data_IF_820148760687
#
_entry.id   IF_820148760687
#
_cell.length_a   1.000
_cell.length_b   1.000
_cell.length_c   1.000
_cell.angle_alpha   90.00
_cell.angle_beta   90.00
_cell.angle_gamma   90.00
#
_symmetry.space_group_name_H-M   'P 1'
#
loop_
_entity.id
_entity.type
_entity.pdbx_description
1 polymer ?
#
# COMPACT_ATOMS: atom_id res chain seq x y z
N UNK A 1 16.21 -13.21 11.04
CA UNK A 1 15.23 -12.63 11.22
C UNK A 1 14.29 -12.57 10.76
N UNK A 2 13.10 -11.63 10.76
CA UNK A 2 12.43 -12.27 9.64
C UNK A 2 11.93 -11.06 8.65
N UNK A 3 12.68 -11.03 7.87
CA UNK A 3 12.90 -10.32 6.45
C UNK A 3 11.21 -9.80 5.80
N UNK A 4 10.44 -10.94 5.71
CA UNK A 4 9.47 -10.89 4.88
C UNK A 4 8.36 -10.68 5.10
N UNK A 5 8.51 -9.67 6.55
CA UNK A 5 7.38 -9.61 7.23
C UNK A 5 6.89 -8.06 6.51
N UNK A 6 5.13 -8.57 6.54
CA UNK A 6 4.33 -7.58 5.70
C UNK A 6 4.71 -7.91 3.77
N UNK A 7 5.28 -8.81 3.28
CA UNK A 7 5.28 -8.95 2.03
C UNK A 7 4.76 -10.26 1.78
N UNK A 8 4.71 -10.98 2.66
CA UNK A 8 4.64 -12.76 2.70
C UNK A 8 3.30 -12.83 2.59
N UNK A 9 2.12 -13.29 1.87
CA UNK A 9 0.96 -13.22 2.02
C UNK A 9 0.19 -15.05 1.40
N UNK A 10 -0.43 -15.74 2.11
CA UNK A 10 -1.32 -16.89 1.86
C UNK A 10 -1.59 -16.78 0.11
N UNK A 11 -1.40 -17.70 -0.43
CA UNK A 11 -2.19 -17.42 -1.74
C UNK A 11 -3.65 -18.46 -1.74
N UNK A 12 -4.13 -18.99 -0.72
CA UNK A 12 -5.19 -19.83 -0.18
C UNK A 12 -6.43 -18.97 0.09
N UNK A 13 -5.75 -17.56 0.70
CA UNK A 13 -7.25 -16.49 2.06
C UNK A 13 -6.52 -15.61 1.55
N UNK A 14 -5.79 -14.72 1.38
CA UNK A 14 -4.73 -13.29 0.75
C UNK A 14 -4.50 -12.98 2.37
N UNK A 15 -4.48 -14.16 3.24
CA UNK A 15 -3.95 -13.46 4.35
C UNK A 15 -2.44 -13.39 4.83
N UNK A 16 -1.99 -12.38 5.23
CA UNK A 16 -0.46 -12.04 5.79
C UNK A 16 0.02 -12.75 6.48
N UNK A 17 1.33 -13.37 6.33
CA UNK A 17 1.71 -14.52 6.95
C UNK A 17 2.45 -13.31 8.08
N UNK A 18 2.28 -13.90 9.35
CA UNK A 18 3.40 -13.02 10.44
C UNK A 18 4.30 -14.25 11.16
N UNK A 19 5.43 -13.26 11.44
CA UNK A 19 6.62 -14.11 11.74
C UNK A 19 6.74 -15.00 13.27
N UNK A 20 6.73 -15.80 13.73
CA UNK A 20 6.72 -16.48 15.11
C UNK A 20 8.01 -17.45 15.02
N UNK A 21 8.68 -17.11 15.89
CA UNK A 21 9.82 -17.72 16.93
C UNK A 21 9.69 -19.03 17.57
N UNK A 22 9.19 -20.53 17.10
CA UNK A 22 8.77 -21.57 17.81
C UNK A 22 10.27 -22.18 18.42
N UNK A 23 11.24 -21.57 18.18
CA UNK A 23 12.64 -22.28 18.91
C UNK A 23 12.48 -21.91 20.48
N UNK A 24 12.63 -23.19 20.71
CA UNK A 24 12.84 -23.61 22.22
C UNK A 24 14.36 -24.20 22.52
N UNK A 25 14.61 -23.58 23.74
CA UNK A 25 16.01 -24.20 24.23
C UNK A 25 15.99 -24.99 25.66
N UNK A 26 16.52 -25.83 25.49
CA UNK A 26 16.53 -27.04 26.25
C UNK A 26 17.47 -26.53 27.74
N UNK A 27 17.19 -27.51 28.85
CA UNK A 27 18.09 -26.96 29.67
C UNK A 27 19.33 -27.49 29.93
N UNK A 28 19.77 -27.87 28.68
CA UNK A 28 21.62 -28.51 28.57
C UNK A 28 21.59 -27.69 27.02
N UNK A 29 21.14 -26.27 26.99
CA UNK A 29 21.30 -24.72 26.45
C UNK A 29 20.90 -25.47 24.88
N UNK A 30 21.02 -26.42 24.68
CA UNK A 30 20.17 -26.82 23.21
C UNK A 30 19.52 -26.63 22.40
N UNK A 31 19.45 -25.59 21.43
CA UNK A 31 17.83 -25.03 20.97
C UNK A 31 17.30 -25.73 19.82
N UNK A 32 16.19 -26.32 19.78
CA UNK A 32 14.62 -26.86 18.92
C UNK A 32 14.05 -25.99 18.76
N UNK A 33 13.43 -26.47 17.37
CA UNK A 33 12.07 -25.93 16.01
C UNK A 33 13.04 -24.76 15.67
N UNK A 34 11.74 -23.86 14.75
CA UNK A 34 12.53 -23.37 13.95
C UNK A 34 11.89 -21.99 14.32
N UNK A 35 12.42 -21.45 12.82
CA UNK A 35 11.52 -19.54 12.92
C UNK A 35 10.71 -19.85 11.57
N UNK A 36 9.32 -19.33 12.00
CA UNK A 36 8.52 -19.95 10.85
C UNK A 36 7.31 -19.14 10.33
N UNK A 37 6.92 -18.66 9.15
CA UNK A 37 5.59 -17.72 9.40
C UNK A 37 4.78 -18.42 8.98
N UNK A 38 3.65 -17.79 9.75
CA UNK A 38 2.21 -18.70 9.66
C UNK A 38 1.23 -17.29 9.30
N UNK A 39 0.18 -18.54 8.24
CA UNK A 39 -0.45 -17.76 8.43
C UNK A 39 -2.06 -18.28 8.95
N UNK A 40 -2.75 -17.17 10.01
CA UNK A 40 -3.46 -17.56 10.98
C UNK A 40 -4.77 -18.28 10.74
N UNK A 41 -5.24 -17.41 9.32
CA UNK A 41 -6.85 -18.29 8.79
C UNK A 41 -6.51 -19.93 8.11
N UNK A 42 -5.28 -19.74 7.51
CA UNK A 42 -4.84 -21.71 7.19
C UNK A 42 -4.45 -21.85 8.22
N UNK A 43 -3.84 -22.08 9.06
CA UNK A 43 -2.29 -22.49 9.83
C UNK A 43 -1.27 -23.01 9.00
N UNK A 44 -1.28 -22.49 7.79
CA UNK A 44 -0.35 -22.81 7.01
C UNK A 44 1.49 -22.37 7.40
N UNK A 45 1.93 -22.84 7.63
CA UNK A 45 3.61 -22.91 7.94
C UNK A 45 4.39 -22.59 6.91
N UNK A 46 5.37 -21.73 6.49
CA UNK A 46 6.80 -21.95 5.93
C UNK A 46 7.51 -21.67 7.18
N UNK A 47 8.69 -22.85 6.34
CA UNK A 47 10.13 -22.12 7.13
C UNK A 47 11.18 -20.72 6.58
N UNK A 48 11.39 -20.16 7.83
CA UNK A 48 11.61 -18.65 7.62
C UNK A 48 13.08 -18.41 6.81
N UNK A 49 13.83 -19.54 7.24
CA UNK A 49 15.38 -19.53 6.30
C UNK A 49 15.13 -20.36 4.99
N UNK A 50 14.21 -21.28 3.97
CA UNK A 50 13.74 -21.24 3.35
C UNK A 50 13.19 -20.51 2.42
N UNK A 51 11.98 -19.59 3.16
CA UNK A 51 11.44 -18.96 2.64
C UNK A 51 12.53 -17.37 2.24
N UNK A 52 13.43 -17.19 3.21
CA UNK A 52 14.74 -15.89 2.49
C UNK A 52 15.22 -16.59 1.52
N UNK A 53 15.76 -17.36 1.53
CA UNK A 53 16.80 -18.32 0.72
C UNK A 53 16.08 -18.27 -0.58
N UNK A 54 14.93 -18.69 -0.91
CA UNK A 54 13.96 -18.60 -2.22
C UNK A 54 13.87 -17.36 -2.51
N UNK A 55 13.19 -16.18 -1.97
CA UNK A 55 13.52 -15.17 -2.27
C UNK A 55 14.62 -14.21 -2.72
N UNK A 56 15.36 -14.30 -2.14
CA UNK A 56 16.81 -14.28 -2.46
C UNK A 56 17.19 -14.87 -3.92
N UNK A 57 17.20 -15.90 -4.40
CA UNK A 57 17.80 -16.55 -5.23
C UNK A 57 16.84 -15.48 -6.17
N UNK A 58 15.40 -15.12 -6.27
CA UNK A 58 15.01 -14.59 -7.30
C UNK A 58 15.54 -13.20 -7.25
N UNK A 59 15.94 -12.69 -6.17
CA UNK A 59 16.44 -11.35 -6.27
C UNK A 59 17.97 -11.26 -6.91
N UNK A 60 18.64 -12.52 -7.08
CA UNK A 60 19.85 -12.28 -7.17
C UNK A 60 19.61 -12.46 -8.78
N UNK A 61 18.73 -13.20 -9.18
CA UNK A 61 18.21 -13.33 -10.72
C UNK A 61 18.06 -11.82 -11.33
N UNK A 62 17.58 -10.70 -10.58
CA UNK A 62 17.38 -9.31 -11.20
C UNK A 62 18.93 -8.82 -11.04
N UNK A 63 19.60 -8.95 -9.92
CA UNK A 63 20.60 -8.27 -9.84
C UNK A 63 22.18 -7.61 -11.32
N UNK A 64 22.16 -8.78 -12.71
CA UNK A 64 22.29 -8.90 -13.45
C UNK A 64 21.08 -7.91 -14.83
N UNK A 65 20.38 -7.18 -14.18
CA UNK A 65 19.65 -6.24 -15.05
C UNK A 65 20.31 -5.04 -15.27
N UNK A 66 19.98 -4.13 -16.49
CA UNK A 66 21.09 -2.90 -16.53
C UNK A 66 19.63 -1.78 -15.81
N UNK A 67 20.60 -0.94 -14.89
CA UNK A 67 20.33 0.21 -14.14
C UNK A 67 19.69 0.95 -14.54
N UNK A 68 19.87 1.67 -16.40
CA UNK A 68 19.05 2.05 -16.94
C UNK A 68 17.44 1.38 -16.76
N UNK A 69 17.04 0.40 -17.53
CA UNK A 69 16.49 -0.20 -17.43
C UNK A 69 15.51 -0.44 -16.79
N UNK A 70 16.48 -0.95 -15.28
CA UNK A 70 15.59 -0.69 -13.86
C UNK A 70 15.01 0.92 -13.89
N UNK A 71 15.84 1.99 -13.54
CA UNK A 71 15.78 3.39 -13.20
C UNK A 71 13.89 3.79 -14.29
N UNK A 72 14.30 3.11 -15.57
CA UNK A 72 13.15 3.62 -16.62
C UNK A 72 11.71 2.41 -15.95
N UNK A 73 12.03 1.65 -15.57
CA UNK A 73 10.89 1.02 -14.94
C UNK A 73 9.73 1.34 -13.46
N UNK A 74 10.85 2.19 -13.08
CA UNK A 74 10.72 2.66 -11.96
C UNK A 74 9.80 3.91 -11.71
N UNK A 75 10.19 4.66 -13.08
CA UNK A 75 9.80 5.96 -13.29
C UNK A 75 8.48 5.43 -13.92
N UNK A 76 8.45 5.06 -14.65
CA UNK A 76 6.97 4.18 -15.77
C UNK A 76 5.96 3.85 -14.37
N UNK A 77 5.98 2.77 -13.88
CA UNK A 77 5.25 2.28 -12.31
C UNK A 77 4.40 3.70 -11.70
N UNK A 78 5.66 4.77 -11.19
CA UNK A 78 5.51 6.11 -10.54
C UNK A 78 4.30 6.45 -11.06
N UNK A 79 5.01 7.02 -12.29
CA UNK A 79 3.77 7.90 -13.37
C UNK A 79 2.65 7.52 -13.42
N UNK A 80 2.69 6.15 -13.69
CA UNK A 80 1.40 5.08 -14.05
C UNK A 80 0.85 5.24 -12.15
N UNK A 81 1.42 5.30 -11.23
CA UNK A 81 0.38 5.47 -9.84
C UNK A 81 0.18 7.14 -10.30
N UNK A 82 0.94 8.00 -10.12
CA UNK A 82 0.23 9.21 -10.12
C UNK A 82 -0.57 10.03 -11.11
N UNK A 83 -0.84 8.87 -12.33
CA UNK A 83 -2.12 9.34 -13.28
C UNK A 83 -3.17 8.70 -13.04
N UNK A 84 -3.42 7.22 -12.10
CA UNK A 84 -4.27 6.79 -11.51
C UNK A 84 -4.78 7.63 -9.83
N UNK A 85 -4.25 8.02 -9.49
CA UNK A 85 -4.29 8.93 -8.13
C UNK A 85 -4.85 10.08 -9.11
N UNK A 86 -3.92 10.98 -10.06
CA UNK A 86 -5.13 12.09 -10.26
C UNK A 86 -6.43 11.86 -11.01
N UNK A 87 -6.68 10.54 -12.20
CA UNK A 87 -7.81 10.29 -12.07
C UNK A 87 -8.80 10.51 -10.89
N UNK A 88 -8.45 9.68 -10.05
CA UNK A 88 -9.18 9.54 -8.49
C UNK A 88 -9.56 10.74 -7.52
N UNK A 89 -8.73 11.64 -8.16
CA UNK A 89 -9.09 12.85 -7.37
C UNK A 89 -10.08 13.54 -8.16
N UNK A 90 -9.96 13.93 -9.75
CA UNK A 90 -10.58 14.01 -10.58
C UNK A 90 -12.44 13.66 -9.69
N UNK A 91 -12.22 12.46 -10.01
CA UNK A 91 -13.36 11.24 -9.54
C UNK A 91 -14.29 12.22 -8.59
N UNK A 92 -13.71 12.51 -7.50
CA UNK A 92 -13.69 13.07 -5.94
C UNK A 92 -14.03 14.63 -5.79
N UNK A 93 -13.65 15.23 -7.13
CA UNK A 93 -14.15 16.63 -7.34
C UNK A 93 -15.24 16.67 -8.40
N UNK A 94 -15.88 15.55 -9.14
CA UNK A 94 -17.04 15.89 -9.60
C UNK A 94 -17.99 15.32 -8.41
N UNK A 95 -17.51 14.53 -7.50
CA UNK A 95 -18.38 14.43 -6.12
C UNK A 95 -18.32 15.44 -5.48
N UNK A 96 -17.45 16.17 -4.88
CA UNK A 96 -17.87 17.33 -4.51
C UNK A 96 -18.63 18.44 -4.79
N UNK A 97 -18.79 18.69 -6.27
CA UNK A 97 -19.39 19.35 -7.01
C UNK A 97 -21.08 19.33 -6.48
N UNK A 98 -21.32 17.79 -6.71
CA UNK A 98 -22.32 17.30 -6.52
C UNK A 98 -22.91 17.77 -5.38
N UNK A 99 -22.49 17.27 -4.00
CA UNK A 99 -22.68 17.43 -2.58
C UNK A 99 -22.51 19.23 -2.83
N UNK A 100 -22.04 20.13 -2.94
CA UNK A 100 -21.94 21.45 -2.88
C UNK A 100 -23.18 22.12 -3.57
N UNK A 101 -23.89 21.78 -4.77
CA UNK A 101 -24.89 21.60 -4.95
C UNK A 101 -26.27 21.09 -4.77
N UNK A 102 -25.97 20.26 -3.97
CA UNK A 102 -27.19 19.94 -3.32
C UNK A 102 -26.67 20.62 -1.74
N UNK A 103 -25.96 21.61 -1.23
CA UNK A 103 -26.27 21.98 -0.24
C UNK A 103 -26.12 23.50 -0.72
N UNK A 104 -26.29 24.01 -1.50
CA UNK A 104 -26.84 24.88 -2.52
C UNK A 104 -28.14 24.99 -2.19
N UNK A 105 -28.70 23.70 -3.00
CA UNK A 105 -30.70 23.99 -2.86
C UNK A 105 -31.08 23.42 -1.86
N UNK A 106 -30.19 23.04 -0.37
CA UNK A 106 -30.78 22.72 0.66
C UNK A 106 -31.04 24.13 1.62
N UNK A 107 -29.71 24.78 1.11
CA UNK A 107 -29.75 26.22 1.59
C UNK A 107 -31.23 27.57 1.25
N UNK A 108 -31.32 26.77 -0.07
CA UNK A 108 -32.75 27.80 -0.76
C UNK A 108 -33.82 27.35 0.24
N UNK A 109 -34.04 25.67 0.26
CA UNK A 109 -35.39 25.09 0.88
C UNK A 109 -35.20 25.37 2.39
N UNK A 110 -34.23 26.15 2.99
CA UNK A 110 -34.28 26.20 4.32
C UNK A 110 -34.66 27.55 4.03
N UNK A 111 -34.06 29.04 3.24
CA UNK A 111 -34.73 29.89 3.28
C UNK A 111 -36.50 30.24 3.20
N UNK A 112 -36.31 29.07 2.09
CA UNK A 112 -37.97 29.46 1.64
C UNK A 112 -39.00 28.75 2.96
N UNK A 113 -38.60 27.67 3.25
CA UNK A 113 -39.12 27.75 4.80
C UNK A 113 -38.98 28.84 6.12
N UNK A 114 -38.24 29.19 6.30
CA UNK A 114 -38.37 30.45 7.59
C UNK A 114 -39.36 31.80 6.72
N UNK A 115 -39.44 31.59 5.18
CA UNK A 115 -40.08 32.70 4.81
C UNK A 115 -41.77 32.37 4.49
N UNK A 116 -42.23 31.19 4.84
CA UNK A 116 -43.51 30.74 4.07
C UNK A 116 -44.67 30.73 5.76
N UNK A 117 -43.83 31.36 6.86
CA UNK A 117 -44.52 31.13 8.47
C UNK A 117 -45.58 30.32 8.54
N UNK A 118 -45.75 29.06 7.71
CA UNK A 118 -47.12 28.27 8.05
C UNK A 118 -46.30 26.83 7.95
N UNK A 119 -44.92 26.70 7.87
CA UNK A 119 -44.18 25.33 8.04
C UNK A 119 -43.46 25.23 9.66
N UNK A 120 -43.78 24.08 10.12
CA UNK A 120 -43.91 23.21 11.28
C UNK A 120 -42.22 23.02 11.52
N UNK A 121 -41.87 23.79 12.88
CA UNK A 121 -40.45 23.79 13.63
C UNK A 121 -39.77 22.84 13.27
N UNK A 122 -40.41 21.35 13.02
CA UNK A 122 -39.68 19.96 12.78
C UNK A 122 -39.46 19.98 11.65
N UNK A 123 -39.69 20.50 10.85
CA UNK A 123 -38.98 20.43 8.89
C UNK A 123 -37.84 21.32 8.92
N UNK A 124 -37.68 22.44 9.42
CA UNK A 124 -36.67 22.95 9.26
C UNK A 124 -35.91 22.30 10.08
N UNK A 125 -35.74 21.88 11.23
CA UNK A 125 -34.60 20.85 12.33
C UNK A 125 -34.40 19.74 11.07
N UNK A 126 -35.35 19.38 10.17
CA UNK A 126 -34.93 18.00 9.39
C UNK A 126 -34.02 18.78 8.35
N UNK A 127 -34.12 19.93 7.79
CA UNK A 127 -33.28 20.35 6.68
C UNK A 127 -32.01 21.24 6.91
N UNK A 128 -31.81 21.38 8.42
CA UNK A 128 -30.73 21.52 8.68
C UNK A 128 -29.94 20.74 9.17
N UNK A 129 -30.31 19.50 9.46
CA UNK A 129 -29.82 18.43 9.79
C UNK A 129 -29.13 17.59 8.80
N UNK A 130 -29.70 17.76 7.28
CA UNK A 130 -29.01 17.09 6.30
C UNK A 130 -28.29 18.03 5.38
N UNK A 131 -28.32 19.31 5.85
CA UNK A 131 -27.28 20.54 5.67
C UNK A 131 -26.15 20.14 6.34
N UNK A 132 -25.87 20.05 7.36
CA UNK A 132 -25.08 19.23 8.40
C UNK A 132 -24.30 17.86 7.61
N UNK A 133 -24.97 16.93 7.68
CA UNK A 133 -24.66 15.86 7.05
C UNK A 133 -24.03 15.85 5.57
N UNK A 134 -24.74 16.80 5.04
CA UNK A 134 -24.19 16.97 3.35
C UNK A 134 -22.72 17.67 3.61
N UNK A 135 -22.56 18.97 4.56
CA UNK A 135 -21.85 19.63 4.65
C UNK A 135 -20.00 18.89 5.39
N UNK A 136 -20.55 17.94 5.78
CA UNK A 136 -19.60 16.94 6.78
C UNK A 136 -19.23 15.67 5.51
N UNK A 137 -19.98 15.44 5.06
CA UNK A 137 -19.62 15.07 3.69
C UNK A 137 -18.54 15.80 2.41
N UNK A 138 -19.07 16.88 2.51
CA UNK A 138 -18.00 17.73 1.73
C UNK A 138 -16.61 17.95 1.96
N UNK A 139 -16.76 18.09 3.60
CA UNK A 139 -15.45 17.81 4.37
C UNK A 139 -14.53 16.84 3.97
N UNK A 140 -15.08 15.80 4.21
CA UNK A 140 -14.82 14.72 3.93
C UNK A 140 -13.68 14.26 2.77
N UNK A 141 -14.60 14.49 1.47
CA UNK A 141 -14.15 14.73 0.51
C UNK A 141 -12.70 15.84 0.32
N UNK A 142 -12.92 16.96 0.65
CA UNK A 142 -12.02 17.58 0.60
C UNK A 142 -10.77 17.16 1.16
N UNK A 143 -10.38 16.36 2.48
CA UNK A 143 -9.90 15.86 2.87
C UNK A 143 -9.18 14.21 1.94
N UNK A 144 -10.00 13.92 1.65
CA UNK A 144 -9.61 12.68 0.66
C UNK A 144 -8.73 13.59 -0.50
N UNK A 145 -9.18 14.14 -1.01
CA UNK A 145 -8.12 15.02 -2.11
C UNK A 145 -7.11 15.35 -1.42
N UNK A 146 -7.10 16.39 -0.45
CA UNK A 146 -5.88 16.66 0.09
C UNK A 146 -4.78 15.81 0.44
N UNK A 147 -5.26 14.40 1.04
CA UNK A 147 -4.39 13.19 1.49
C UNK A 147 -3.94 12.89 0.02
N UNK A 148 -4.25 12.57 -1.00
CA UNK A 148 -3.96 12.00 -2.69
C UNK A 148 -3.33 13.12 -3.26
N UNK A 149 -3.22 14.67 -3.24
CA UNK A 149 -2.61 15.39 -3.52
C UNK A 149 -0.98 15.39 -2.56
N UNK A 150 -1.42 15.41 -1.30
CA UNK A 150 0.13 15.34 -0.40
C UNK A 150 0.49 13.77 -1.21
N UNK A 151 0.16 12.51 -1.30
CA UNK A 151 0.69 11.55 -1.72
C UNK A 151 1.34 11.99 -3.31
N UNK A 152 0.79 12.52 -3.95
CA UNK A 152 1.43 12.69 -5.77
C UNK A 152 2.86 13.31 -5.10
N UNK A 153 2.30 14.71 -4.39
CA UNK A 153 3.56 15.38 -3.98
C UNK A 153 5.11 14.41 -3.40
N UNK A 154 5.04 13.27 -2.68
CA UNK A 154 5.81 12.45 -2.10
C UNK A 154 6.25 11.73 -3.02
N UNK A 155 5.05 10.95 -4.00
CA UNK A 155 5.58 10.26 -5.00
C UNK A 155 6.63 10.99 -6.33
N UNK A 156 6.46 12.06 -6.49
CA UNK A 156 7.41 13.55 -7.74
C UNK A 156 8.70 13.75 -6.68
N UNK A 157 8.42 13.91 -5.92
CA UNK A 157 9.63 14.77 -5.09
C UNK A 157 10.54 13.49 -4.37
N UNK A 158 9.86 11.88 -4.19
CA UNK A 158 10.94 10.95 -3.53
C UNK A 158 11.18 9.95 -4.57
N UNK A 159 10.07 9.57 -5.10
CA UNK A 159 9.79 8.31 -5.96
C UNK A 159 10.64 8.44 -7.03
N UNK A 160 10.67 9.40 -7.65
CA UNK A 160 10.52 9.60 -9.36
C UNK A 160 11.90 10.44 -9.25
N UNK A 161 12.57 10.76 -7.88
CA UNK A 161 13.79 11.37 -8.06
C UNK A 161 14.83 10.16 -8.22
N UNK A 162 15.65 10.34 -10.08
CA UNK A 162 16.82 9.16 -10.27
C UNK A 162 17.79 9.06 -9.77
N UNK A 163 18.18 10.04 -8.61
CA UNK A 163 19.38 9.76 -8.00
C UNK A 163 19.38 9.00 -6.92
N UNK A 164 18.26 9.15 -6.10
CA UNK A 164 17.29 8.69 -5.21
C UNK A 164 17.59 6.69 -5.48
N UNK A 165 16.76 6.73 -6.71
CA UNK A 165 16.25 5.66 -7.57
C UNK A 165 17.99 4.89 -7.82
N UNK A 166 18.89 5.37 -8.46
CA UNK A 166 20.18 4.82 -8.93
C UNK A 166 21.10 4.52 -7.11
N UNK A 167 20.98 5.18 -6.17
CA UNK A 167 21.47 4.99 -5.17
C UNK A 167 21.34 3.89 -4.76
N UNK A 168 20.14 3.57 -4.54
CA UNK A 168 19.10 2.54 -4.37
C UNK A 168 19.79 1.23 -4.52
N UNK A 169 19.22 1.68 -6.25
CA UNK A 169 20.16 0.53 -7.50
C UNK A 169 21.56 0.03 -7.26
N UNK A 170 22.64 0.90 -6.68
CA UNK A 170 23.84 0.75 -6.28
C UNK A 170 23.89 -0.26 -5.55
N UNK A 171 23.31 0.06 -4.06
CA UNK A 171 22.92 -1.40 -3.13
C UNK A 171 22.42 -2.20 -4.11
N UNK A 172 21.87 -2.43 -4.62
CA UNK A 172 20.89 -3.63 -5.24
C UNK A 172 21.41 -4.76 -5.73
N UNK A 173 22.61 -3.69 -6.46
CA UNK A 173 23.88 -4.70 -7.13
C UNK A 173 24.55 -5.04 -6.92
N UNK A 174 25.08 -4.49 -5.36
CA UNK A 174 26.59 -4.82 -4.58
C UNK A 174 26.25 -6.47 -4.25
N UNK A 175 27.67 -6.60 -4.05
CA UNK A 175 27.39 -8.08 -2.94
C UNK A 175 26.75 -7.95 -1.89
N UNK A 176 25.91 -9.26 -1.64
CA UNK A 176 24.87 -8.59 -0.26
C UNK A 176 25.86 -8.93 0.49
N UNK A 177 25.49 -7.54 1.58
CA UNK A 177 26.27 -7.52 2.95
C UNK A 177 25.25 -8.33 3.87
N UNK A 178 25.87 -8.83 5.01
CA UNK A 178 25.20 -9.97 5.94
C UNK A 178 24.54 -9.61 6.37
N UNK A 179 24.41 -8.16 6.58
CA UNK A 179 23.30 -7.36 7.49
C UNK A 179 21.58 -7.52 7.31
N UNK A 180 21.06 -7.76 7.91
CA UNK A 180 19.58 -8.13 7.65
C UNK A 180 18.61 -6.99 7.36
N UNK A 181 18.97 -5.80 7.96
CA UNK A 181 17.88 -4.46 8.07
C UNK A 181 18.32 -4.21 6.37
N UNK A 182 19.46 -4.06 5.82
CA UNK A 182 20.00 -3.96 4.48
C UNK A 182 18.68 -4.43 4.11
N UNK A 183 19.38 -6.04 3.61
CA UNK A 183 18.53 -7.03 2.98
C UNK A 183 17.26 -6.70 3.32
N UNK A 184 16.43 -6.72 4.38
CA UNK A 184 14.78 -5.98 4.43
C UNK A 184 14.43 -4.92 3.49
N UNK A 185 15.58 -3.32 3.47
CA UNK A 185 15.25 -2.60 2.59
C UNK A 185 14.97 -2.71 1.53
N UNK A 186 15.97 -3.80 0.84
CA UNK A 186 16.23 -4.04 -0.39
C UNK A 186 15.18 -4.87 -0.78
N UNK A 187 14.83 -5.88 -0.13
CA UNK A 187 13.43 -6.57 -0.31
C UNK A 187 11.97 -5.78 -0.74
N UNK A 188 11.81 -4.86 0.12
CA UNK A 188 10.76 -4.37 0.14
C UNK A 188 10.68 -3.10 -0.90
N UNK A 189 11.95 -2.77 -1.23
CA UNK A 189 12.14 -2.08 -2.07
C UNK A 189 11.53 -2.75 -3.54
N UNK A 190 12.50 -4.22 -3.80
CA UNK A 190 11.99 -4.70 -5.17
C UNK A 190 10.79 -5.40 -4.92
N UNK A 191 10.06 -5.73 -4.03
CA UNK A 191 8.62 -6.99 -4.38
C UNK A 191 7.96 -6.08 -3.76
N UNK A 192 6.51 -6.26 -4.22
CA UNK A 192 5.04 -5.55 -3.99
C UNK A 192 4.56 -6.91 -2.71
N UNK A 193 4.93 -7.70 -3.22
CA UNK A 193 3.98 -8.84 -2.10
C UNK A 193 4.51 -10.49 -2.90
N UNK A 194 4.51 -11.65 -2.41
CA UNK A 194 5.56 -12.65 -2.23
C UNK A 194 4.46 -13.22 -1.50
N UNK A 195 3.51 -14.09 -2.78
CA UNK A 195 2.80 -15.42 -2.31
C UNK A 195 2.77 -16.75 -2.20
N UNK A 196 2.46 -17.23 -1.30
CA UNK A 196 3.00 -18.57 -0.49
C UNK A 196 1.76 -19.67 -1.11
N UNK A 197 2.18 -20.79 -1.54
CA UNK A 197 1.16 -21.47 -1.76
C UNK A 197 1.51 -23.19 -0.89
N UNK A 198 0.30 -23.76 -0.54
CA UNK A 198 0.01 -24.85 0.17
C UNK A 198 1.43 -25.74 -0.04
N UNK A 199 1.89 -25.70 -0.88
CA UNK A 199 2.74 -26.69 -1.24
C UNK A 199 4.50 -25.72 -0.93
N UNK A 200 4.01 -24.96 -0.48
CA UNK A 200 5.63 -23.84 -0.54
C UNK A 200 6.24 -23.53 -1.71
N UNK A 201 5.36 -23.54 -2.46
CA UNK A 201 5.87 -22.37 -3.70
C UNK A 201 6.00 -21.23 -3.53
N UNK A 202 6.74 -19.92 -3.57
CA UNK A 202 6.65 -18.50 -3.73
C UNK A 202 6.78 -18.22 -5.15
N UNK A 203 5.33 -17.14 -5.50
CA UNK A 203 5.33 -16.41 -6.47
C UNK A 203 5.74 -14.82 -5.94
N UNK A 204 7.16 -14.28 -6.29
CA UNK A 204 7.35 -13.19 -6.36
C UNK A 204 6.75 -12.24 -7.42
N UNK A 205 5.44 -11.01 -6.37
CA UNK A 205 5.36 -9.74 -7.26
C UNK A 205 6.11 -8.83 -7.36
N UNK A 206 7.26 -8.44 -8.48
CA UNK A 206 7.85 -7.12 -8.36
C UNK A 206 7.48 -6.10 -8.40
N UNK A 207 7.54 -4.87 -7.91
CA UNK A 207 6.95 -4.01 -8.12
C UNK A 207 6.94 -3.17 -9.38
N UNK A 208 8.47 -3.43 -9.69
CA UNK A 208 8.64 -2.60 -11.29
C UNK A 208 8.53 -4.02 -12.34
N UNK A 209 7.71 -3.46 -13.67
CA UNK A 209 8.02 -4.75 -14.58
C UNK A 209 8.97 -4.43 -15.29
N UNK A 210 9.91 -5.85 -15.13
CA UNK A 210 11.07 -5.86 -15.54
C UNK A 210 11.46 -7.07 -16.98
N UNK A 211 10.06 -7.20 -17.14
CA UNK A 211 10.09 -8.68 -18.30
C UNK A 211 10.35 -7.56 -19.96
N UNK A 212 10.92 -8.28 -20.29
CA UNK A 212 11.38 -7.18 -22.25
C UNK A 212 9.97 -6.95 -22.56
N UNK A 213 9.92 -5.78 -23.16
CA UNK A 213 9.40 -5.39 -24.45
C UNK A 213 10.39 -5.45 -25.86
#
# INVERSE_FOLDING_TARGET
>A
SFLLTGLLKCQNCNGDLIGKDQRTTSNQGKVYGKKVYLCKSCNYKIDADDAHQTVLKVFRSYQGVDTEKLISAVQEKVETEISNIKKSIEDLKVSWQTEKRKLQLCDIEIEKAFKRKEEKEPHIKILIITKDRILNKVHQIERWIEEKEAKIKFLEEVQKNENLIRDHLKQFQAPVSSCNEDMRALFLYLFEEIMVNKKGHLQCKLRFNLDDK
#
